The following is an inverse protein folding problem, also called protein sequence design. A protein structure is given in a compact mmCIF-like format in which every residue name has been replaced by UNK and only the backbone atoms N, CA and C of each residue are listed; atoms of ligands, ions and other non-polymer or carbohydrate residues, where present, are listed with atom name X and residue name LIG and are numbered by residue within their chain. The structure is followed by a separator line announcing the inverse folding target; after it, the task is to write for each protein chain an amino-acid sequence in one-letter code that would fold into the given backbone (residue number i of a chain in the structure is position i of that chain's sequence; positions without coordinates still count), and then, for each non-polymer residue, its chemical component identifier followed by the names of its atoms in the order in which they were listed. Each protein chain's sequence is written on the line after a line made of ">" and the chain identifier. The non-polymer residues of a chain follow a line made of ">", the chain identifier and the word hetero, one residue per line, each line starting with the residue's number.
data_IF_170846611927
#
_entry.id   IF_170846611927
#
_cell.length_a   1.000
_cell.length_b   1.000
_cell.length_c   1.000
_cell.angle_alpha   90.00
_cell.angle_beta   90.00
_cell.angle_gamma   90.00
#
_symmetry.space_group_name_H-M   'P 1'
#
loop_
_entity.id
_entity.type
_entity.pdbx_description
1 polymer ?
#
# COMPACT_ATOMS: atom_id res chain seq x y z
N UNK A 1 -24.72 -10.07 -23.67
CA UNK A 1 -23.76 -8.28 -24.07
C UNK A 1 -23.62 -7.81 -22.42
N UNK A 2 -24.55 -7.72 -21.95
CA UNK A 2 -24.38 -6.82 -20.50
C UNK A 2 -23.75 -7.52 -19.56
N UNK A 3 -23.66 -9.02 -19.23
CA UNK A 3 -22.72 -9.76 -18.31
C UNK A 3 -21.32 -9.62 -18.41
N UNK A 4 -20.74 -9.31 -19.54
CA UNK A 4 -19.07 -9.31 -19.44
C UNK A 4 -18.45 -8.17 -19.56
N UNK A 5 -19.48 -7.22 -19.38
CA UNK A 5 -19.32 -5.52 -18.71
C UNK A 5 -18.84 -5.34 -17.30
N UNK A 6 -20.06 -6.09 -16.55
CA UNK A 6 -19.89 -6.07 -15.15
C UNK A 6 -18.59 -7.02 -14.91
N UNK A 7 -18.15 -7.50 -15.08
CA UNK A 7 -17.10 -8.95 -15.04
C UNK A 7 -16.10 -7.96 -15.32
N UNK A 8 -15.79 -7.15 -16.40
CA UNK A 8 -14.51 -6.20 -16.61
C UNK A 8 -14.44 -5.66 -15.57
N UNK A 9 -16.02 -4.91 -15.23
CA UNK A 9 -15.43 -3.67 -14.59
C UNK A 9 -15.23 -4.19 -13.12
N UNK A 10 -15.51 -5.43 -12.57
CA UNK A 10 -15.12 -5.91 -11.15
C UNK A 10 -13.70 -6.13 -11.02
N UNK A 11 -13.36 -6.57 -12.23
CA UNK A 11 -11.73 -6.83 -12.41
C UNK A 11 -10.93 -5.39 -12.66
N UNK A 12 -11.28 -4.48 -12.71
CA UNK A 12 -10.31 -3.38 -13.27
C UNK A 12 -10.49 -2.34 -11.63
N UNK A 13 -11.42 -2.62 -10.61
CA UNK A 13 -11.83 -2.63 -9.29
C UNK A 13 -10.83 -3.18 -8.55
N UNK A 14 -10.11 -4.43 -8.70
CA UNK A 14 -9.61 -5.11 -7.75
C UNK A 14 -8.33 -4.93 -8.34
N UNK A 15 -7.82 -4.10 -8.99
CA UNK A 15 -5.70 -4.16 -9.19
C UNK A 15 -5.77 -2.42 -7.83
N UNK A 16 -6.70 -1.95 -7.96
CA UNK A 16 -6.20 -0.78 -6.59
C UNK A 16 -6.13 -1.09 -5.13
N UNK A 17 -6.38 -2.46 -5.16
CA UNK A 17 -6.24 -2.52 -3.56
C UNK A 17 -4.78 -2.90 -2.80
N UNK A 18 -3.74 -2.82 -3.93
CA UNK A 18 -2.37 -3.01 -3.43
C UNK A 18 -1.73 -2.13 -2.72
N UNK A 19 -1.59 -2.36 -1.53
CA UNK A 19 -0.52 -1.48 -0.91
C UNK A 19 1.04 -1.50 -2.08
N UNK A 20 1.14 -0.29 -2.10
CA UNK A 20 2.08 0.05 -3.10
C UNK A 20 3.39 1.34 -2.09
N UNK A 21 4.95 0.60 -2.46
CA UNK A 21 5.77 1.71 -2.08
C UNK A 21 5.80 2.50 -2.16
N UNK A 22 6.11 3.68 -1.62
CA UNK A 22 6.00 5.29 -1.83
C UNK A 22 6.87 5.50 -2.92
N UNK A 23 6.60 6.50 -4.15
CA UNK A 23 7.18 6.95 -5.01
C UNK A 23 8.30 8.31 -4.43
N UNK A 24 7.90 8.97 -3.08
CA UNK A 24 8.76 9.63 -2.82
C UNK A 24 7.99 10.32 -1.34
N UNK A 25 8.87 11.11 -0.66
CA UNK A 25 8.70 11.84 0.61
C UNK A 25 7.71 13.06 0.61
N UNK A 26 6.73 12.47 1.71
CA UNK A 26 5.94 13.93 2.35
C UNK A 26 6.53 14.86 2.93
N UNK A 27 8.18 14.70 3.01
CA UNK A 27 8.66 15.59 4.50
C UNK A 27 9.22 16.50 3.56
N UNK A 28 9.65 17.48 4.03
CA UNK A 28 9.93 18.68 3.05
C UNK A 28 11.71 18.40 3.24
N UNK A 29 12.12 18.47 3.12
CA UNK A 29 13.91 18.75 3.15
C UNK A 29 14.61 19.37 2.18
N UNK A 30 15.17 20.38 3.09
CA UNK A 30 16.65 21.42 2.10
C UNK A 30 17.91 21.06 2.55
N UNK A 31 18.46 21.45 1.27
CA UNK A 31 19.89 21.61 1.31
C UNK A 31 20.49 21.99 2.46
N UNK A 32 21.42 21.38 3.16
CA UNK A 32 22.49 21.80 4.07
C UNK A 32 23.57 23.62 3.57
N UNK A 33 23.94 23.95 4.90
CA UNK A 33 24.73 24.90 4.42
C UNK A 33 25.89 25.03 3.27
N UNK A 34 26.39 23.74 3.25
CA UNK A 34 27.45 23.56 2.54
C UNK A 34 26.94 22.31 1.26
N UNK A 35 25.98 22.06 0.93
CA UNK A 35 25.48 21.36 -0.17
C UNK A 35 24.87 21.65 -1.20
N UNK A 36 25.63 21.60 -2.69
CA UNK A 36 24.77 22.06 -3.81
C UNK A 36 24.46 21.12 -3.99
N UNK A 37 23.20 22.26 -4.59
CA UNK A 37 22.37 21.64 -5.73
C UNK A 37 22.21 20.01 -6.09
N UNK A 38 23.29 20.03 -6.91
CA UNK A 38 23.43 18.51 -7.48
C UNK A 38 23.86 17.48 -6.65
N UNK A 39 24.34 18.02 -5.66
CA UNK A 39 24.84 16.98 -4.22
C UNK A 39 23.75 16.85 -3.91
N UNK A 40 22.69 17.62 -3.41
CA UNK A 40 21.33 17.55 -3.03
C UNK A 40 20.49 16.37 -3.69
N UNK A 41 20.26 17.02 -4.98
CA UNK A 41 19.79 16.31 -5.56
C UNK A 41 20.49 14.76 -5.83
N UNK A 42 21.27 14.36 -5.78
CA UNK A 42 22.10 13.07 -5.97
C UNK A 42 21.76 12.31 -3.87
N UNK A 43 21.74 12.94 -3.11
CA UNK A 43 21.34 12.75 -2.25
C UNK A 43 20.10 12.54 -1.73
N UNK A 44 18.95 12.96 -2.35
CA UNK A 44 17.54 12.38 -2.55
C UNK A 44 17.27 11.12 -3.54
N UNK A 45 18.24 11.13 -4.34
CA UNK A 45 17.76 9.93 -5.16
C UNK A 45 18.66 8.48 -4.33
N UNK A 46 19.80 8.66 -3.69
CA UNK A 46 20.49 7.78 -2.57
C UNK A 46 19.41 7.08 -1.36
N UNK A 47 18.59 8.79 -0.57
CA UNK A 47 18.12 8.25 -0.14
C UNK A 47 16.37 7.86 -0.09
N UNK A 48 15.81 8.47 -1.30
CA UNK A 48 14.67 7.43 -1.81
C UNK A 48 15.07 5.94 -1.99
N UNK A 49 15.79 5.45 -2.46
CA UNK A 49 16.19 3.83 -2.87
C UNK A 49 16.38 3.03 -1.58
N UNK A 50 17.30 3.93 -0.51
CA UNK A 50 17.45 3.71 1.10
C UNK A 50 15.94 3.40 1.32
N UNK A 51 14.75 4.56 1.40
CA UNK A 51 13.55 4.59 2.05
C UNK A 51 12.46 3.28 1.67
N UNK A 52 12.63 3.54 -0.26
CA UNK A 52 12.19 2.12 -0.71
C UNK A 52 12.53 1.04 0.22
N UNK A 53 13.80 0.50 0.07
CA UNK A 53 14.07 -0.71 0.32
C UNK A 53 13.87 -1.58 2.02
N UNK A 54 13.75 0.16 3.16
CA UNK A 54 13.34 -0.50 4.40
C UNK A 54 11.66 -0.64 4.53
N UNK A 55 10.77 0.03 3.33
CA UNK A 55 9.67 -0.60 3.60
C UNK A 55 9.14 -1.49 2.76
N UNK A 56 10.21 -2.12 1.58
CA UNK A 56 9.82 -2.91 0.49
C UNK A 56 8.92 -4.40 1.41
N UNK A 57 9.35 -4.86 2.23
CA UNK A 57 8.96 -6.39 2.67
C UNK A 57 7.60 -6.14 3.71
N UNK A 58 7.47 -4.82 3.98
CA UNK A 58 5.88 -4.82 4.73
C UNK A 58 5.07 -4.03 3.22
N UNK A 59 5.51 -3.30 2.37
CA UNK A 59 4.46 -4.00 1.55
C UNK A 59 3.74 -5.23 0.95
N UNK A 60 5.24 -6.27 0.49
CA UNK A 60 5.35 -7.56 0.58
C UNK A 60 4.30 -8.27 1.09
N UNK A 61 4.30 -8.18 2.58
CA UNK A 61 3.14 -8.44 3.40
C UNK A 61 2.37 -7.81 3.79
N UNK A 62 1.90 -6.89 3.44
CA UNK A 62 0.90 -6.16 3.11
C UNK A 62 -0.26 -6.72 2.20
N UNK A 63 0.00 -7.26 1.48
CA UNK A 63 -0.82 -7.42 -0.06
C UNK A 63 -1.21 -9.14 0.77
N UNK A 64 0.57 -9.99 0.77
CA UNK A 64 -0.10 -11.04 1.08
C UNK A 64 -1.44 -11.09 2.46
N UNK A 65 -1.12 -10.53 3.42
CA UNK A 65 -2.31 -10.41 4.13
C UNK A 65 -3.66 -10.13 3.64
N UNK A 66 -3.69 -9.11 3.13
CA UNK A 66 -4.80 -9.09 1.36
C UNK A 66 -5.35 -9.73 0.91
N UNK A 67 -4.55 -10.70 0.38
CA UNK A 67 -5.11 -11.77 -0.54
C UNK A 67 -5.57 -12.77 0.56
N UNK A 68 -4.82 -13.10 1.77
CA UNK A 68 -5.50 -14.14 2.45
C UNK A 68 -6.76 -14.15 3.11
N UNK A 69 -6.72 -12.62 3.39
CA UNK A 69 -8.66 -12.11 4.08
C UNK A 69 -9.32 -11.99 2.40
N UNK A 70 -8.83 -11.64 1.68
CA UNK A 70 -10.11 -12.02 0.26
C UNK A 70 -10.19 -13.32 -0.21
N UNK A 71 -9.61 -14.08 0.19
CA UNK A 71 -9.50 -15.42 -0.53
C UNK A 71 -10.56 -16.36 0.77
N UNK A 72 -10.06 -15.52 2.05
CA UNK A 72 -10.66 -16.37 3.30
C UNK A 72 -12.21 -15.88 3.36
N UNK A 73 -12.93 -14.36 3.19
CA UNK A 73 -14.16 -14.54 2.95
C UNK A 73 -14.87 -14.46 1.79
N UNK A 74 -14.32 -14.56 0.84
CA UNK A 74 -15.34 -15.48 -0.02
C UNK A 74 -15.04 -16.84 -0.20
N UNK A 75 -14.53 -17.30 0.07
CA UNK A 75 -14.87 -19.15 0.78
C UNK A 75 -15.73 -19.15 1.77
N UNK A 76 -15.93 -18.70 3.22
CA UNK A 76 -17.04 -18.29 3.98
C UNK A 76 -17.75 -17.51 2.68
N UNK A 77 -17.85 -16.71 2.27
CA UNK A 77 -19.34 -16.56 1.56
C UNK A 77 -19.97 -17.47 0.95
N UNK A 78 -18.84 -18.19 -0.23
CA UNK A 78 -19.38 -18.90 -0.69
C UNK A 78 -20.23 -20.23 -0.04
N UNK A 79 -19.52 -20.82 0.81
CA UNK A 79 -19.73 -22.44 1.97
C UNK A 79 -21.05 -21.92 2.30
N UNK A 80 -21.27 -20.78 3.11
CA UNK A 80 -22.77 -19.99 3.92
C UNK A 80 -23.77 -20.28 2.52
N UNK A 81 -23.44 -19.18 2.09
CA UNK A 81 -24.47 -19.49 0.39
C UNK A 81 -24.95 -20.69 -0.07
N UNK A 82 -24.21 -21.65 -0.53
CA UNK A 82 -23.69 -22.61 -0.87
C UNK A 82 -24.76 -23.73 -0.10
N UNK A 83 -24.63 -23.89 1.43
CA UNK A 83 -24.94 -24.37 2.42
C UNK A 83 -26.72 -23.95 2.19
N UNK A 84 -27.36 -22.83 2.26
CA UNK A 84 -28.73 -22.65 2.30
C UNK A 84 -29.27 -22.33 1.08
N UNK A 85 -28.77 -22.01 -0.20
CA UNK A 85 -29.54 -21.89 -1.42
C UNK A 85 -28.70 -22.85 -2.74
N UNK A 86 -28.12 -23.74 -2.41
CA UNK A 86 -27.61 -24.65 -3.24
C UNK A 86 -26.49 -23.98 -3.98
N UNK A 87 -26.41 -24.24 -5.30
CA UNK A 87 -25.35 -23.46 -6.76
C UNK A 87 -25.35 -22.40 -7.04
N UNK A 88 -26.73 -21.75 -6.87
CA UNK A 88 -27.30 -20.33 -6.95
C UNK A 88 -26.83 -19.65 -5.65
N UNK A 89 -27.04 -19.71 -4.54
CA UNK A 89 -26.75 -19.53 -3.19
C UNK A 89 -24.95 -19.43 -2.96
N UNK A 90 -24.07 -20.30 -3.47
CA UNK A 90 -22.93 -20.40 -3.73
C UNK A 90 -22.21 -19.10 -4.50
N UNK A 91 -22.72 -18.79 -5.27
CA UNK A 91 -22.57 -17.87 -6.29
C UNK A 91 -22.62 -16.60 -5.77
N UNK A 92 -24.10 -16.54 -5.32
CA UNK A 92 -24.33 -15.07 -4.41
C UNK A 92 -23.68 -14.73 -3.67
N UNK A 93 -23.63 -15.89 -2.88
CA UNK A 93 -22.49 -15.61 -1.15
C UNK A 93 -20.90 -15.50 -1.24
N UNK A 94 -20.42 -16.08 -2.85
CA UNK A 94 -19.02 -16.05 -3.30
C UNK A 94 -18.78 -14.57 -3.65
N UNK A 95 -20.03 -14.07 -4.41
CA UNK A 95 -19.74 -12.67 -4.88
C UNK A 95 -19.76 -11.53 -3.53
N UNK A 96 -20.98 -11.94 -2.60
CA UNK A 96 -20.80 -10.83 -1.71
C UNK A 96 -19.92 -11.28 -0.55
N UNK A 97 -19.27 -12.47 -0.25
CA UNK A 97 -18.10 -12.28 0.45
C UNK A 97 -16.58 -11.88 -0.24
N UNK A 98 -16.53 -11.75 -1.74
CA UNK A 98 -15.28 -11.07 -2.23
C UNK A 98 -15.73 -9.53 -2.37
N UNK A 99 -17.11 -8.70 -2.38
CA UNK A 99 -17.26 -7.38 -1.81
C UNK A 99 -17.18 -7.05 -0.79
N UNK A 100 -17.37 -7.88 0.39
CA UNK A 100 -17.31 -7.60 1.71
C UNK A 100 -16.14 -7.46 2.30
N UNK A 101 -14.98 -8.84 1.53
CA UNK A 101 -13.88 -9.07 1.68
C UNK A 101 -12.49 -7.83 0.96
N UNK A 102 -13.52 -7.23 0.52
CA UNK A 102 -12.33 -6.32 -0.58
C UNK A 102 -12.64 -4.94 0.08
N UNK A 103 -14.08 -4.74 0.96
CA UNK A 103 -14.06 -3.39 1.21
C UNK A 103 -13.64 -3.64 2.65
N UNK A 104 -12.88 -4.73 3.70
CA UNK A 104 -12.45 -4.83 4.58
C UNK A 104 -11.00 -4.93 4.63
N UNK A 105 -10.56 -5.47 3.11
CA UNK A 105 -8.81 -5.66 2.96
C UNK A 105 -8.55 -3.60 2.60
N UNK A 106 -9.78 -2.80 1.46
CA UNK A 106 -9.28 -1.70 1.58
C UNK A 106 -9.33 -1.12 2.63
N UNK A 107 -9.99 -0.86 3.45
CA UNK A 107 -9.89 -0.40 4.78
C UNK A 107 -8.99 -0.64 5.44
N UNK A 108 -8.10 -1.83 5.38
CA UNK A 108 -7.10 -2.62 6.17
C UNK A 108 -5.90 -1.59 5.51
N UNK A 109 -5.87 -2.08 4.21
CA UNK A 109 -5.06 -1.41 3.10
C UNK A 109 -4.68 0.18 3.20
N UNK A 110 -5.76 0.77 3.70
CA UNK A 110 -5.47 2.73 3.66
C UNK A 110 -5.01 3.05 5.05
N UNK A 111 -4.84 2.33 6.13
CA UNK A 111 -4.09 2.40 7.26
C UNK A 111 -2.45 1.88 7.12
N UNK A 112 -2.35 0.44 6.45
CA UNK A 112 -1.19 -0.02 6.21
C UNK A 112 -0.51 1.06 5.48
N UNK A 113 -0.82 1.57 4.03
CA UNK A 113 -0.41 2.52 3.19
C UNK A 113 0.32 4.10 3.75
N UNK A 114 -0.70 4.15 5.10
CA UNK A 114 -0.62 5.32 5.41
C UNK A 114 1.31 5.02 6.83
N UNK A 115 1.05 4.13 7.28
CA UNK A 115 1.92 3.35 7.73
C UNK A 115 3.24 3.24 7.14
N UNK A 116 2.92 2.06 5.99
CA UNK A 116 4.28 2.09 4.95
C UNK A 116 5.13 3.64 4.55
N UNK A 117 3.82 4.73 3.94
CA UNK A 117 4.30 6.25 3.87
C UNK A 117 4.92 6.61 5.15
N UNK A 118 4.61 6.73 6.61
CA UNK A 118 5.44 7.15 7.12
C UNK A 118 6.19 6.21 7.83
N UNK A 119 6.79 5.19 7.62
CA UNK A 119 8.13 4.65 7.98
C UNK A 119 9.07 4.82 6.52
N UNK A 120 8.76 5.13 5.20
CA UNK A 120 9.43 5.58 4.12
C UNK A 120 9.63 7.06 4.54
N UNK A 121 8.94 8.07 5.23
CA UNK A 121 9.42 9.60 5.21
C UNK A 121 10.75 9.31 6.42
N UNK A 122 10.28 8.72 7.40
CA UNK A 122 11.13 8.41 8.74
C UNK A 122 12.71 8.11 8.10
N UNK A 123 12.46 6.83 7.00
CA UNK A 123 14.15 6.47 6.72
C UNK A 123 14.70 7.28 5.55
N UNK A 124 13.53 8.03 5.09
CA UNK A 124 14.11 9.06 3.89
C UNK A 124 15.05 10.16 4.51
N UNK A 125 13.78 11.25 6.00
CA UNK A 125 14.42 12.29 6.98
C UNK A 125 15.73 11.83 7.34
N UNK A 126 16.00 10.53 7.97
CA UNK A 126 17.30 9.98 8.94
C UNK A 126 18.28 9.77 7.78
N UNK A 127 18.10 9.29 6.48
CA UNK A 127 19.47 9.64 5.66
C UNK A 127 19.96 11.02 5.27
N UNK A 128 18.90 11.96 4.64
CA UNK A 128 18.91 13.24 4.10
C UNK A 128 19.83 14.02 5.55
N UNK A 129 19.24 13.92 6.73
CA UNK A 129 20.11 14.22 7.84
C UNK A 129 21.51 13.58 8.24
N UNK A 130 21.62 12.30 7.77
CA UNK A 130 22.79 11.81 8.08
C UNK A 130 24.19 12.46 6.86
N UNK A 131 23.45 13.00 5.77
CA UNK A 131 24.50 13.70 5.18
C UNK A 131 24.82 15.13 5.14
N UNK A 132 23.97 15.54 5.93
CA UNK A 132 23.92 17.02 6.24
C UNK A 132 23.09 17.79 5.97
N UNK A 133 22.03 17.20 4.74
CA UNK A 133 20.86 18.37 4.66
C UNK A 133 19.56 18.51 6.22
N UNK A 134 19.24 19.79 5.76
CA UNK A 134 18.22 20.46 6.75
C UNK A 134 17.13 19.58 6.64
N UNK A 135 16.35 18.78 8.31
CA UNK A 135 15.14 18.31 7.96
C UNK A 135 14.28 18.88 8.86
N UNK A 136 13.45 19.77 8.82
CA UNK A 136 12.27 20.36 9.18
C UNK A 136 12.08 19.23 10.97
N UNK A 137 12.00 19.45 12.30
CA UNK A 137 11.98 18.97 13.64
C UNK A 137 13.38 17.96 13.89
N UNK A 138 14.36 17.82 13.26
CA UNK A 138 15.54 17.29 13.57
C UNK A 138 16.27 18.70 13.73
N UNK A 139 16.61 18.74 14.80
CA UNK A 139 17.63 19.89 14.81
C UNK A 139 18.94 20.10 14.42
N UNK A 140 19.86 21.00 14.21
CA UNK A 140 21.04 21.08 13.92
C UNK A 140 21.72 20.15 14.67
N UNK A 141 22.97 19.43 14.14
CA UNK A 141 24.28 19.07 15.33
C UNK A 141 25.11 20.09 15.04
#
# INVERSE_FOLDING_TARGET
>A
MKSHAFIALAGVMMLSACAQTPMGSTVPVMPGPNTSLASFQNDQATCRQFAQQAVADQAQGANLRGLGTAALTTALGAGLGGAIGGGRGAGIGAAGGALGGAGLAAAGSSNTQASIQAQFDNAFAACMFSLGNTVPGMGPR
#
